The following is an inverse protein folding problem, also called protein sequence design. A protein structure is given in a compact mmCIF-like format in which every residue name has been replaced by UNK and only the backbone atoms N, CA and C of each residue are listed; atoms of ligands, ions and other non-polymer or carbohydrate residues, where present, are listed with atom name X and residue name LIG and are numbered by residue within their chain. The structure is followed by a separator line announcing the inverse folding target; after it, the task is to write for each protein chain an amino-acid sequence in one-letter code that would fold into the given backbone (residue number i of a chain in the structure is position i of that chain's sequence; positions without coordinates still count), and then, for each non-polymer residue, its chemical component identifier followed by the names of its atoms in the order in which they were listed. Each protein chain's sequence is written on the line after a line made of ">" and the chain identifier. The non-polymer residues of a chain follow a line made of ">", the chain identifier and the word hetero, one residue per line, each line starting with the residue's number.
data_IF_754042157933
#
_entry.id   IF_754042157933
#
_cell.length_a   1.000
_cell.length_b   1.000
_cell.length_c   1.000
_cell.angle_alpha   90.00
_cell.angle_beta   90.00
_cell.angle_gamma   90.00
#
_symmetry.space_group_name_H-M   'P 1'
#
loop_
_entity.id
_entity.type
_entity.pdbx_description
1 polymer ?
#
# COMPACT_ATOMS: atom_id res chain seq x y z
N UNK A 1 17.55 2.51 15.25
CA UNK A 1 17.08 2.39 14.45
C UNK A 1 16.92 2.92 13.48
N UNK A 2 17.02 1.20 12.29
CA UNK A 2 17.94 1.61 10.47
C UNK A 2 15.97 0.83 9.80
N UNK A 3 16.19 1.60 9.10
CA UNK A 3 15.15 1.49 7.88
C UNK A 3 15.95 1.20 6.19
N UNK A 4 15.37 0.53 5.52
CA UNK A 4 15.97 0.10 4.49
C UNK A 4 14.66 1.12 3.61
N UNK A 5 15.10 1.98 2.78
CA UNK A 5 14.17 2.41 1.67
C UNK A 5 14.54 2.09 0.29
N UNK A 6 13.43 2.05 -0.23
CA UNK A 6 13.40 2.01 -1.77
C UNK A 6 12.40 3.12 -2.27
N UNK A 7 13.15 3.77 -3.37
CA UNK A 7 12.17 4.72 -4.02
C UNK A 7 12.15 4.14 -5.22
N UNK A 8 11.20 4.25 -6.10
CA UNK A 8 10.87 3.71 -7.21
C UNK A 8 9.55 4.37 -7.93
N UNK A 9 9.15 4.14 -9.33
CA UNK A 9 7.52 4.63 -10.28
C UNK A 9 7.37 3.60 -10.26
N UNK A 10 5.89 3.12 -10.42
CA UNK A 10 5.50 2.22 -11.30
C UNK A 10 4.30 2.85 -11.79
N UNK A 11 3.50 2.58 -12.76
CA UNK A 11 1.77 3.03 -13.45
C UNK A 11 1.14 1.82 -13.21
N UNK A 12 1.36 0.70 -12.55
CA UNK A 12 0.30 -0.84 -12.73
C UNK A 12 0.29 -1.25 -11.82
N UNK A 13 -0.70 -2.02 -11.58
CA UNK A 13 -0.73 -2.52 -10.24
C UNK A 13 0.15 -3.86 -9.74
N UNK A 14 0.23 -4.68 -10.81
CA UNK A 14 1.64 -5.53 -10.60
C UNK A 14 2.95 -5.00 -10.17
N UNK A 15 3.37 -3.56 -10.70
CA UNK A 15 4.42 -2.78 -10.42
C UNK A 15 4.11 -2.47 -8.83
N UNK A 16 3.08 -1.84 -8.78
CA UNK A 16 2.92 -1.68 -7.20
C UNK A 16 2.89 -2.87 -6.22
N UNK A 17 2.22 -3.95 -6.84
CA UNK A 17 2.72 -5.49 -5.76
C UNK A 17 4.02 -5.78 -5.81
N UNK A 18 5.22 -5.49 -6.72
CA UNK A 18 5.86 -6.04 -6.69
C UNK A 18 7.06 -4.99 -5.80
N UNK A 19 6.58 -3.68 -5.76
CA UNK A 19 7.11 -2.92 -4.65
C UNK A 19 7.31 -3.11 -3.13
N UNK A 20 5.61 -3.28 -3.14
CA UNK A 20 4.94 -3.46 -1.77
C UNK A 20 5.13 -4.59 -0.77
N UNK A 21 5.02 -5.42 -1.67
CA UNK A 21 5.21 -7.44 -1.35
C UNK A 21 5.60 -7.23 0.29
N UNK A 22 6.82 -6.50 -0.33
CA UNK A 22 7.74 -7.04 1.18
C UNK A 22 8.21 -5.84 2.34
N UNK A 23 7.55 -4.98 1.85
CA UNK A 23 7.13 -3.70 2.29
C UNK A 23 6.54 -3.25 4.10
N UNK A 24 6.88 -3.39 5.20
CA UNK A 24 5.83 -3.10 6.36
C UNK A 24 5.08 -1.53 6.12
N UNK A 25 5.70 -0.11 5.15
CA UNK A 25 4.92 0.44 5.49
C UNK A 25 5.28 1.60 3.78
N UNK A 26 4.06 2.16 3.33
CA UNK A 26 4.41 2.50 1.87
C UNK A 26 4.20 4.04 1.75
N UNK A 27 4.73 5.40 1.06
CA UNK A 27 3.83 6.51 0.34
C UNK A 27 3.95 6.10 -0.77
N UNK A 28 2.71 6.37 -1.45
CA UNK A 28 1.88 6.10 -2.83
C UNK A 28 1.72 8.26 -3.04
N UNK A 29 2.04 8.09 -4.81
CA UNK A 29 0.96 9.19 -5.21
C UNK A 29 -0.23 8.89 -5.05
N UNK A 30 -1.09 9.66 -6.31
CA UNK A 30 -2.12 9.43 -6.67
C UNK A 30 -2.82 8.05 -7.66
N UNK A 31 -1.93 7.47 -8.27
CA UNK A 31 -1.60 6.42 -9.23
C UNK A 31 -0.24 5.63 -8.84
N UNK A 32 -0.36 4.50 -9.25
CA UNK A 32 -1.60 3.55 -9.40
C UNK A 32 -2.74 3.58 -8.20
N UNK A 33 -3.93 2.99 -8.59
CA UNK A 33 -5.07 3.09 -7.48
C UNK A 33 -4.67 1.50 -6.73
N UNK A 34 -4.56 1.71 -5.24
CA UNK A 34 -4.24 0.76 -4.27
C UNK A 34 -5.40 0.08 -4.04
N UNK A 35 -5.72 -0.94 -4.42
CA UNK A 35 -6.95 -1.75 -4.18
C UNK A 35 -6.50 -3.10 -3.59
N UNK A 36 -8.04 -3.42 -2.89
CA UNK A 36 -7.89 -4.91 -2.72
C UNK A 36 -6.80 -6.03 -2.56
N UNK A 37 -6.88 -5.94 -4.47
CA UNK A 37 -5.87 -6.99 -4.75
C UNK A 37 -4.37 -6.74 -4.46
N UNK A 38 -4.00 -5.84 -4.24
CA UNK A 38 -2.39 -4.82 -4.03
C UNK A 38 -2.61 -5.67 -2.83
N UNK A 39 -3.69 -5.11 -1.76
CA UNK A 39 -3.49 -4.84 -0.25
C UNK A 39 -3.40 -6.23 0.23
N UNK A 40 -3.93 -8.01 -0.72
CA UNK A 40 -3.92 -8.97 -0.18
C UNK A 40 -2.74 -9.55 -0.74
N UNK A 41 -1.98 -9.05 -1.66
CA UNK A 41 -0.65 -9.41 -2.19
C UNK A 41 0.31 -9.01 -1.08
N UNK A 42 0.44 -8.08 -0.58
CA UNK A 42 0.87 -7.72 0.60
C UNK A 42 1.07 -7.25 1.61
N UNK A 43 0.89 -8.60 2.37
CA UNK A 43 0.45 -9.34 3.75
C UNK A 43 1.20 -7.82 5.19
N UNK A 44 2.68 -7.73 4.72
CA UNK A 44 3.41 -7.37 5.77
C UNK A 44 2.85 -5.74 5.40
N UNK A 45 2.36 -5.32 4.86
CA UNK A 45 2.21 -3.48 4.37
C UNK A 45 0.99 -3.10 5.49
N UNK A 46 1.45 -2.16 6.95
CA UNK A 46 0.45 -2.02 8.02
C UNK A 46 0.35 -0.19 8.04
N UNK A 47 0.96 0.30 7.03
CA UNK A 47 0.67 1.89 6.94
C UNK A 47 0.52 1.86 5.50
N UNK A 48 0.10 2.96 5.34
CA UNK A 48 -0.24 3.57 3.94
C UNK A 48 -0.68 5.15 3.92
N UNK A 49 0.49 5.75 3.29
CA UNK A 49 0.27 7.67 3.58
C UNK A 49 0.31 7.85 2.65
N UNK A 50 -0.65 8.54 1.66
CA UNK A 50 -0.79 9.13 0.71
C UNK A 50 -0.76 9.89 0.57
N UNK A 51 0.38 10.83 -0.27
CA UNK A 51 0.86 11.86 -0.63
C UNK A 51 -0.18 13.23 -1.55
N UNK A 52 -1.09 14.41 -0.85
CA UNK A 52 -1.57 14.35 -1.10
C UNK A 52 -3.46 15.10 -0.24
N UNK A 53 -3.87 15.88 -1.20
CA UNK A 53 -5.58 16.35 -0.03
C UNK A 53 -6.24 15.30 0.24
N UNK A 54 -6.34 14.15 -0.09
CA UNK A 54 -7.62 13.08 -0.20
C UNK A 54 -6.76 11.56 -0.37
N UNK A 55 -7.64 10.77 -0.17
CA UNK A 55 -7.18 9.38 -0.35
C UNK A 55 -8.07 8.42 -1.33
N UNK A 56 -8.97 8.84 -2.28
CA UNK A 56 -10.24 8.50 -3.28
C UNK A 56 -9.04 7.48 -4.27
N UNK A 57 -7.62 7.54 -3.70
CA UNK A 57 -7.01 6.39 -4.93
C UNK A 57 -6.61 5.34 -4.08
N UNK A 58 -6.86 5.20 -2.74
CA UNK A 58 -7.13 3.31 -2.15
C UNK A 58 -8.81 2.97 -2.12
N UNK A 59 -8.53 1.95 -1.81
CA UNK A 59 -9.84 1.05 -1.23
C UNK A 59 -9.70 0.93 0.24
N UNK A 60 -10.58 2.02 0.88
CA UNK A 60 -10.69 2.23 2.34
C UNK A 60 -11.16 1.48 2.76
N UNK A 61 -12.44 0.65 2.02
CA UNK A 61 -12.98 -0.59 2.69
C UNK A 61 -12.06 -1.72 2.89
N UNK A 62 -11.05 -2.24 1.71
CA UNK A 62 -10.50 -3.03 1.90
C UNK A 62 -9.52 -2.56 2.81
N UNK A 63 -9.36 -1.32 3.16
CA UNK A 63 -8.35 -0.98 4.31
C UNK A 63 -8.53 -1.67 5.63
N UNK A 64 -9.61 -1.36 5.50
CA UNK A 64 -10.50 -1.24 7.19
C UNK A 64 -10.55 -3.03 7.42
N UNK A 65 -11.15 -3.63 6.28
CA UNK A 65 -11.20 -5.09 6.63
C UNK A 65 -10.00 -5.62 6.58
N UNK A 66 -9.26 -5.30 6.11
CA UNK A 66 -7.63 -6.20 6.18
C UNK A 66 -6.54 -5.89 7.49
N UNK A 67 -6.80 -4.77 7.32
CA UNK A 67 -6.48 -4.36 8.71
C UNK A 67 -7.25 -4.75 10.20
N UNK A 68 -8.62 -5.06 10.36
CA UNK A 68 -9.13 -5.47 11.37
C UNK A 68 -8.90 -7.22 11.11
N UNK A 69 -8.58 -8.07 10.26
CA UNK A 69 -7.84 -9.29 10.20
C UNK A 69 -6.63 -9.34 10.55
N UNK A 70 -5.76 -8.56 10.46
CA UNK A 70 -4.36 -8.46 10.61
C UNK A 70 -4.19 -8.30 12.12
N UNK A 71 -5.03 -7.58 13.12
CA UNK A 71 -5.46 -7.11 14.55
C UNK A 71 -4.81 -8.30 15.15
N UNK A 72 -5.88 -9.75 14.58
CA UNK A 72 -6.07 -10.56 15.61
C UNK A 72 -4.36 -11.71 15.31
#
# INVERSE_FOLDING_TARGET
>A
MRFDVVEARCRTEEGLIALLNDADGAQVGTLPFVSRHVMQQCPKLKVISRMGGGVDSIDLEAVTELGDSRLQ
#
